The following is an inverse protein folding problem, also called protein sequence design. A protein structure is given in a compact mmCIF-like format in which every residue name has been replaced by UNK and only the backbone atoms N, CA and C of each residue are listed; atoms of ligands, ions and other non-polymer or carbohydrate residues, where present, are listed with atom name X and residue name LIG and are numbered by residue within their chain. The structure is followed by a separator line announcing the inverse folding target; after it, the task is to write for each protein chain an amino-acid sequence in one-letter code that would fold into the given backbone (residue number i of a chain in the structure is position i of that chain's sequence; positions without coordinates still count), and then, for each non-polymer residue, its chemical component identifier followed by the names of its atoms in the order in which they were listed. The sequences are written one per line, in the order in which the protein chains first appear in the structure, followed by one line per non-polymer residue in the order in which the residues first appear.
data_IF_426777846225
#
_entry.id   IF_426777846225
#
_cell.length_a   1.000
_cell.length_b   1.000
_cell.length_c   1.000
_cell.angle_alpha   90.00
_cell.angle_beta   90.00
_cell.angle_gamma   90.00
#
_symmetry.space_group_name_H-M   'P 1'
#
loop_
_entity.id
_entity.type
_entity.pdbx_description
1 polymer ?
#
# COMPACT_ATOMS: atom_id res chain seq x y z
N UNK A 1 37.56 -13.57 -6.21
CA UNK A 1 37.78 -12.33 -6.04
C UNK A 1 36.51 -11.92 -5.36
N UNK A 2 35.84 -11.07 -4.33
CA UNK A 2 34.88 -10.49 -3.89
C UNK A 2 34.97 -8.81 -4.70
N UNK A 3 33.97 -8.51 -5.37
CA UNK A 3 33.38 -7.43 -5.67
C UNK A 3 33.01 -6.73 -4.55
N UNK A 4 33.30 -5.60 -3.47
CA UNK A 4 32.81 -5.01 -2.77
C UNK A 4 31.90 -3.73 -3.55
N UNK A 5 30.79 -3.79 -3.37
CA UNK A 5 29.85 -3.21 -3.88
C UNK A 5 29.41 -1.85 -2.88
N UNK A 6 29.97 -0.93 -3.90
CA UNK A 6 30.31 0.85 -2.76
C UNK A 6 28.92 1.25 -2.74
N UNK A 7 28.24 0.70 -1.71
CA UNK A 7 26.65 2.15 -1.82
C UNK A 7 27.02 3.09 -1.67
N UNK A 8 26.65 4.05 -2.26
CA UNK A 8 26.80 5.50 -2.25
C UNK A 8 25.89 5.94 -0.62
N UNK A 9 26.53 5.54 0.05
CA UNK A 9 26.37 6.74 1.10
C UNK A 9 25.32 7.92 1.18
N UNK A 10 24.49 8.05 0.78
CA UNK A 10 23.00 9.35 1.01
C UNK A 10 23.62 9.49 2.97
N UNK A 11 23.97 10.78 2.96
CA UNK A 11 23.39 11.04 4.27
C UNK A 11 22.36 10.34 5.01
N UNK A 12 22.60 9.89 6.41
CA UNK A 12 21.67 9.00 6.56
C UNK A 12 19.97 9.97 7.26
N UNK A 13 19.06 10.00 6.59
CA UNK A 13 17.88 10.68 6.24
C UNK A 13 17.82 10.67 7.99
N UNK A 14 17.89 11.66 8.78
CA UNK A 14 17.03 12.14 10.28
C UNK A 14 15.59 11.73 10.21
N UNK A 15 15.26 10.43 10.80
CA UNK A 15 13.94 10.04 10.46
C UNK A 15 12.88 10.66 11.72
N UNK A 16 13.78 11.37 12.84
CA UNK A 16 13.14 11.82 13.63
C UNK A 16 13.19 13.51 13.49
N UNK A 17 13.22 13.88 12.38
CA UNK A 17 12.67 15.36 11.79
C UNK A 17 11.60 15.44 10.37
N UNK A 18 12.11 14.45 9.74
CA UNK A 18 11.27 14.07 8.93
C UNK A 18 9.40 14.88 9.35
N UNK A 19 8.84 15.64 8.81
CA UNK A 19 7.47 16.27 9.02
C UNK A 19 7.04 16.43 7.47
N UNK A 20 6.12 15.60 7.14
CA UNK A 20 5.14 15.87 6.04
C UNK A 20 4.81 17.54 5.68
N UNK A 21 5.04 17.44 4.60
CA UNK A 21 5.28 19.04 4.36
C UNK A 21 2.98 19.39 4.14
N UNK A 22 2.72 20.19 4.03
CA UNK A 22 1.41 20.95 4.27
C UNK A 22 0.62 20.23 2.37
N UNK A 23 1.48 20.09 1.81
CA UNK A 23 1.33 19.75 0.25
C UNK A 23 0.69 17.81 0.55
N UNK A 24 1.81 17.63 0.68
CA UNK A 24 1.83 15.62 1.37
C UNK A 24 0.12 15.48 2.32
N UNK A 25 0.39 16.31 3.51
CA UNK A 25 -0.75 15.72 3.96
C UNK A 25 -2.22 16.54 3.07
N UNK A 26 -2.42 17.36 2.29
CA UNK A 26 -3.19 17.55 1.26
C UNK A 26 -3.64 16.64 0.04
N UNK A 27 -2.74 15.62 -0.20
CA UNK A 27 -2.44 15.14 -1.10
C UNK A 27 -3.23 13.93 -0.69
N UNK A 28 -2.61 13.38 0.81
CA UNK A 28 -3.13 12.12 1.61
C UNK A 28 -4.56 12.41 1.67
N UNK A 29 -4.55 13.34 2.39
CA UNK A 29 -6.55 13.80 2.64
C UNK A 29 -7.44 13.66 1.00
N UNK A 30 -6.86 14.15 -0.12
CA UNK A 30 -7.13 13.88 -1.43
C UNK A 30 -7.61 12.47 -1.65
N UNK A 31 -6.50 11.68 -1.28
CA UNK A 31 -6.99 10.16 -1.89
C UNK A 31 -7.73 9.41 -1.12
N UNK A 32 -8.17 9.96 0.48
CA UNK A 32 -8.57 9.34 1.51
C UNK A 32 -10.33 9.78 1.17
N UNK A 33 -10.62 10.94 0.64
CA UNK A 33 -11.78 11.25 0.24
C UNK A 33 -12.34 10.24 -0.52
N UNK A 34 -11.50 9.61 -1.31
CA UNK A 34 -12.29 8.08 -2.58
C UNK A 34 -12.74 7.20 -1.63
N UNK A 35 -13.74 7.33 -1.38
CA UNK A 35 -14.43 5.99 -0.96
C UNK A 35 -14.60 4.35 -2.03
N UNK A 36 -13.19 4.57 -1.56
CA UNK A 36 -12.71 2.83 -2.54
C UNK A 36 -13.24 1.68 -1.99
N UNK A 37 -14.44 1.58 -1.50
CA UNK A 37 -14.97 0.89 -0.09
C UNK A 37 -15.56 -0.91 -1.15
N UNK A 38 -14.46 -1.53 -0.78
CA UNK A 38 -14.64 -3.21 -1.77
C UNK A 38 -16.03 -3.95 -0.82
N UNK A 39 -16.72 -4.72 -1.67
CA UNK A 39 -18.00 -5.19 -1.53
C UNK A 39 -17.60 -7.09 -1.26
N UNK A 40 -17.59 -7.97 -1.12
CA UNK A 40 -17.50 -9.45 -0.83
C UNK A 40 -18.09 -9.43 -2.42
N UNK A 41 -19.80 -8.97 -2.34
CA UNK A 41 -20.86 -9.09 -3.46
C UNK A 41 -20.17 -8.11 -4.53
N UNK A 42 -19.33 -8.57 -5.55
CA UNK A 42 -18.88 -7.22 -6.30
C UNK A 42 -19.81 -6.65 -7.19
N UNK A 43 -21.01 -7.49 -7.27
CA UNK A 43 -22.34 -6.47 -8.17
C UNK A 43 -22.78 -5.13 -7.00
N UNK A 44 -22.55 -5.34 -5.87
CA UNK A 44 -22.89 -4.09 -5.09
C UNK A 44 -21.64 -3.46 -4.36
N UNK A 45 -20.81 -3.70 -5.11
CA UNK A 45 -19.55 -2.24 -5.24
C UNK A 45 -19.79 -1.01 -6.44
N UNK A 46 -19.76 0.01 -5.61
CA UNK A 46 -19.48 1.08 -6.38
C UNK A 46 -18.03 1.42 -7.38
N UNK A 47 -18.27 1.20 -8.50
CA UNK A 47 -17.14 1.54 -9.44
C UNK A 47 -16.49 2.81 -9.52
N UNK A 48 -16.97 3.96 -9.41
CA UNK A 48 -16.37 4.92 -10.01
C UNK A 48 -15.61 5.48 -8.94
N UNK A 49 -15.46 5.25 -7.59
CA UNK A 49 -14.71 5.72 -6.92
C UNK A 49 -12.94 4.91 -7.02
N UNK A 50 -13.25 3.79 -7.17
CA UNK A 50 -11.84 2.77 -8.22
C UNK A 50 -11.95 3.49 -9.51
N UNK A 51 -12.62 3.91 -9.98
CA UNK A 51 -12.12 4.31 -11.55
C UNK A 51 -11.15 5.84 -11.63
N UNK A 52 -11.66 6.71 -10.30
CA UNK A 52 -11.07 7.66 -10.30
C UNK A 52 -9.68 7.69 -9.64
N UNK A 53 -9.43 6.94 -8.27
CA UNK A 53 -8.23 6.35 -8.12
C UNK A 53 -6.69 6.41 -9.14
N UNK A 54 -6.89 5.97 -10.30
CA UNK A 54 -5.48 5.81 -11.14
C UNK A 54 -5.25 7.37 -11.32
N UNK A 55 -6.21 8.23 -12.40
CA UNK A 55 -6.47 9.75 -12.82
C UNK A 55 -6.06 10.47 -11.51
N UNK A 56 -6.35 10.19 -10.21
CA UNK A 56 -5.65 11.02 -8.94
C UNK A 56 -4.53 11.27 -8.83
N UNK A 57 -4.13 9.56 -8.63
CA UNK A 57 -2.79 9.41 -8.39
C UNK A 57 -1.87 10.41 -9.83
N UNK A 58 -2.11 10.09 -10.70
CA UNK A 58 -1.40 10.64 -12.19
C UNK A 58 -1.49 12.22 -11.82
N UNK A 59 -2.26 12.93 -11.81
CA UNK A 59 -2.49 14.25 -11.30
C UNK A 59 -1.87 14.61 -9.77
N UNK A 60 -1.97 14.32 -8.63
CA UNK A 60 -0.79 14.27 -7.21
C UNK A 60 0.44 14.06 -7.83
N UNK A 61 1.12 13.10 -8.32
CA UNK A 61 2.19 12.79 -8.54
C UNK A 61 2.54 12.49 -10.19
N UNK A 62 3.13 13.66 -10.92
CA UNK A 62 3.31 14.10 -11.87
C UNK A 62 4.46 13.39 -12.55
N UNK A 63 5.50 13.60 -11.38
CA UNK A 63 6.93 13.28 -11.95
C UNK A 63 7.26 11.67 -11.75
N UNK A 64 6.46 11.08 -10.64
CA UNK A 64 6.62 9.39 -10.70
C UNK A 64 5.53 8.94 -12.06
N UNK A 65 4.44 9.79 -12.53
CA UNK A 65 3.69 9.06 -13.71
C UNK A 65 4.68 9.50 -15.04
N UNK A 66 5.43 10.39 -14.59
CA UNK A 66 5.97 10.34 -15.88
C UNK A 66 7.77 9.62 -16.60
N UNK A 67 7.96 8.57 -14.83
CA UNK A 67 8.68 8.00 -15.72
C UNK A 67 8.37 6.41 -15.12
N UNK A 68 7.18 6.29 -14.47
CA UNK A 68 6.64 5.00 -14.34
C UNK A 68 5.87 4.24 -15.73
N UNK A 69 5.88 3.12 -15.71
CA UNK A 69 5.12 1.69 -16.34
C UNK A 69 4.09 1.44 -15.32
N UNK A 70 2.89 1.52 -16.09
CA UNK A 70 1.48 1.36 -15.62
C UNK A 70 0.86 -0.06 -16.42
N UNK A 71 0.91 -1.10 -15.27
CA UNK A 71 0.21 -2.18 -15.89
C UNK A 71 -1.02 -2.56 -15.22
N UNK A 72 -2.49 -2.54 -15.92
CA UNK A 72 -3.38 -2.72 -15.05
C UNK A 72 -3.70 -4.29 -14.86
N UNK A 73 -4.17 -4.56 -13.33
CA UNK A 73 -4.07 -6.16 -12.78
C UNK A 73 -5.94 -6.03 -12.42
N UNK A 74 -6.44 -7.15 -13.14
CA UNK A 74 -7.99 -6.97 -12.95
C UNK A 74 -8.46 -5.68 -13.77
N UNK A 75 -9.49 -4.95 -12.88
CA UNK A 75 -10.57 -3.88 -13.07
C UNK A 75 -10.13 -2.71 -12.55
N UNK A 76 -9.32 -2.90 -11.30
CA UNK A 76 -8.66 -1.56 -10.73
C UNK A 76 -7.12 -1.68 -10.11
N UNK A 77 -6.83 -2.58 -9.80
CA UNK A 77 -5.71 -3.21 -9.29
C UNK A 77 -4.34 -2.74 -10.15
N UNK A 78 -3.22 -2.05 -9.43
CA UNK A 78 -2.03 -1.83 -10.40
C UNK A 78 -0.69 -2.21 -10.02
N UNK A 79 0.26 -2.13 -10.76
CA UNK A 79 1.23 -2.74 -11.11
C UNK A 79 2.23 -1.38 -11.86
N UNK A 80 2.79 -0.70 -10.97
CA UNK A 80 3.66 0.26 -11.48
C UNK A 80 5.11 0.03 -11.41
N UNK A 81 5.79 0.19 -12.21
CA UNK A 81 7.16 -0.10 -12.50
C UNK A 81 8.06 1.35 -12.63
N UNK A 82 8.82 1.29 -11.19
CA UNK A 82 9.67 2.47 -11.59
C UNK A 82 11.22 1.79 -11.78
N UNK A 83 11.57 2.49 -12.91
CA UNK A 83 13.07 1.98 -13.92
C UNK A 83 14.14 2.40 -12.98
N UNK A 84 15.02 1.38 -12.70
CA UNK A 84 16.26 1.24 -12.07
C UNK A 84 17.20 1.21 -13.29
N UNK A 85 18.58 1.38 -12.37
CA UNK A 85 19.91 1.91 -13.04
C UNK A 85 20.30 0.82 -14.01
N UNK A 86 20.19 -0.27 -13.08
CA UNK A 86 20.34 -1.96 -13.55
C UNK A 86 19.23 -2.52 -13.79
N UNK A 87 18.63 -3.13 -14.80
CA UNK A 87 17.55 -3.91 -15.00
C UNK A 87 17.61 -5.60 -14.60
N UNK A 88 19.08 -5.67 -14.71
CA UNK A 88 19.31 -7.49 -14.24
C UNK A 88 19.30 -7.63 -13.09
N UNK A 89 19.22 -6.85 -12.29
CA UNK A 89 19.09 -6.57 -10.78
C UNK A 89 17.57 -7.40 -10.97
N UNK A 90 17.41 -8.17 -9.60
CA UNK A 90 15.95 -8.82 -9.13
C UNK A 90 15.71 -7.20 -8.84
N UNK A 91 14.17 -7.17 -8.79
CA UNK A 91 13.75 -5.85 -8.07
C UNK A 91 13.16 -6.02 -6.76
N UNK A 92 12.61 -4.73 -6.31
CA UNK A 92 11.99 -4.75 -4.97
C UNK A 92 10.60 -4.37 -5.47
N UNK A 93 9.44 -4.94 -4.83
CA UNK A 93 8.32 -5.07 -5.13
C UNK A 93 8.24 -4.46 -3.58
N UNK A 94 7.36 -3.48 -3.47
CA UNK A 94 6.30 -2.72 -2.56
C UNK A 94 5.14 -3.09 -2.64
N UNK A 95 4.09 -2.93 -1.38
CA UNK A 95 3.03 -3.43 -1.58
C UNK A 95 1.77 -2.44 -1.06
N UNK A 96 0.72 -2.47 -1.16
CA UNK A 96 -0.39 -1.74 0.07
C UNK A 96 -1.74 -1.37 -1.16
N UNK A 97 -2.49 -1.92 -0.17
CA UNK A 97 -3.96 -2.18 -1.26
C UNK A 97 -4.80 -0.13 -1.28
N UNK A 98 -5.58 -0.15 -2.30
CA UNK A 98 -6.44 1.16 -2.19
C UNK A 98 -7.78 0.87 -2.04
N UNK A 99 -8.04 -0.21 -1.84
CA UNK A 99 -9.45 -0.33 -1.14
C UNK A 99 -10.00 -0.61 0.41
N UNK A 100 -11.13 -0.60 0.93
CA UNK A 100 -11.55 -0.45 2.27
C UNK A 100 -12.50 -0.95 2.88
N UNK A 101 -12.44 -1.32 3.51
CA UNK A 101 -14.07 -1.93 4.94
C UNK A 101 -14.98 -1.18 4.72
N UNK A 102 -16.40 -1.51 4.81
CA UNK A 102 -17.27 -0.51 4.65
C UNK A 102 -17.85 0.21 5.88
N UNK A 103 -18.06 1.14 5.88
CA UNK A 103 -18.61 2.05 7.11
C UNK A 103 -19.68 2.12 7.75
N UNK A 104 -20.49 1.07 7.31
CA UNK A 104 -21.99 1.30 7.78
C UNK A 104 -21.87 0.48 9.04
N UNK A 105 -23.22 0.92 10.10
CA UNK A 105 -23.04 0.27 11.34
C UNK A 105 -22.13 0.54 12.52
N UNK A 106 -20.64 1.31 11.98
CA UNK A 106 -19.85 2.07 13.08
C UNK A 106 -20.68 3.43 13.23
N UNK A 107 -20.20 3.76 14.21
CA UNK A 107 -20.28 4.89 15.02
C UNK A 107 -19.25 6.42 14.69
N UNK A 108 -19.33 6.45 13.75
CA UNK A 108 -17.87 7.54 13.43
C UNK A 108 -18.35 8.99 13.75
N UNK A 109 -17.22 9.75 14.53
CA UNK A 109 -17.29 11.08 15.02
C UNK A 109 -17.26 11.58 14.34
N UNK A 110 -16.50 11.46 13.40
CA UNK A 110 -16.27 12.10 12.04
C UNK A 110 -16.55 11.62 10.71
N UNK A 111 -16.90 12.18 9.57
CA UNK A 111 -17.43 11.71 8.12
C UNK A 111 -15.85 10.89 7.67
N UNK A 112 -16.52 9.41 7.98
CA UNK A 112 -15.31 8.52 7.12
C UNK A 112 -14.43 8.77 6.21
N UNK A 113 -14.97 9.74 5.38
CA UNK A 113 -14.30 9.72 4.14
C UNK A 113 -14.18 11.22 3.72
N UNK A 114 -14.41 12.42 4.90
CA UNK A 114 -14.31 13.55 5.16
C UNK A 114 -12.56 13.97 5.23
N UNK A 115 -11.55 13.01 5.54
CA UNK A 115 -10.33 13.60 5.80
C UNK A 115 -10.18 14.76 6.63
N UNK A 116 -10.73 15.00 7.58
CA UNK A 116 -11.08 15.99 8.52
C UNK A 116 -9.29 15.95 9.53
N UNK A 117 -8.92 17.26 9.82
CA UNK A 117 -7.88 17.22 10.61
C UNK A 117 -8.69 18.09 11.82
N UNK A 118 -8.14 17.01 12.56
CA UNK A 118 -9.11 17.59 13.95
C UNK A 118 -8.01 17.25 15.38
N UNK A 119 -7.29 18.34 15.95
CA UNK A 119 -6.29 17.94 17.27
C UNK A 119 -4.81 17.64 16.72
N UNK A 120 -4.47 17.84 15.18
CA UNK A 120 -3.57 16.97 14.69
C UNK A 120 -3.73 15.86 14.10
N UNK A 121 -4.65 15.34 14.05
CA UNK A 121 -4.93 13.81 13.83
C UNK A 121 -5.55 13.77 12.33
N UNK A 122 -5.87 13.07 11.37
CA UNK A 122 -6.44 13.07 10.36
C UNK A 122 -7.36 11.39 10.29
N UNK A 123 -8.85 12.28 10.52
CA UNK A 123 -9.55 11.39 10.50
C UNK A 123 -10.43 10.93 9.40
N UNK A 124 -10.45 9.35 9.09
CA UNK A 124 -10.94 9.12 7.56
C UNK A 124 -10.64 7.20 7.97
N UNK A 125 -11.83 6.70 7.05
CA UNK A 125 -11.29 5.15 6.41
C UNK A 125 -10.33 5.27 5.82
N UNK A 126 -8.93 4.25 5.86
CA UNK A 126 -8.43 3.86 5.32
C UNK A 126 -6.88 5.05 5.79
N UNK A 127 -7.23 5.78 6.83
CA UNK A 127 -6.10 6.03 7.07
C UNK A 127 -4.80 5.63 8.19
N UNK A 128 -5.17 4.78 8.36
CA UNK A 128 -3.97 3.77 9.04
C UNK A 128 -4.25 2.45 8.14
N UNK A 129 -5.30 1.65 7.18
CA UNK A 129 -5.21 0.59 6.75
C UNK A 129 -6.35 1.05 5.81
N UNK A 130 -5.28 1.15 3.91
CA UNK A 130 -3.51 1.32 4.63
C UNK A 130 -3.37 2.79 3.50
N UNK A 131 -4.39 3.22 2.72
CA UNK A 131 -3.99 4.25 2.33
C UNK A 131 -2.73 5.12 2.74
N UNK A 132 -2.50 5.38 3.77
CA UNK A 132 -0.55 5.97 4.20
C UNK A 132 0.36 5.29 3.80
N UNK A 133 -0.12 3.91 3.68
CA UNK A 133 1.19 3.23 3.01
C UNK A 133 1.23 3.66 1.60
N UNK A 134 0.12 3.67 0.53
CA UNK A 134 0.17 4.04 -0.59
C UNK A 134 1.08 5.65 -0.47
N UNK A 135 0.27 6.34 0.12
CA UNK A 135 0.61 8.07 -0.04
C UNK A 135 2.21 7.93 0.53
N UNK A 136 2.57 7.26 1.32
CA UNK A 136 3.79 7.24 1.44
C UNK A 136 5.22 6.92 0.65
N UNK A 137 4.67 5.79 -0.01
CA UNK A 137 5.18 5.07 -1.64
C UNK A 137 5.49 6.80 -1.91
N UNK A 138 3.86 6.93 -3.20
CA UNK A 138 3.62 8.01 -4.02
C UNK A 138 5.22 9.79 -3.24
N UNK A 139 5.02 9.52 -2.44
CA UNK A 139 5.80 10.54 -2.04
C UNK A 139 6.86 10.73 -1.75
N UNK A 140 7.65 9.72 -1.38
CA UNK A 140 8.54 9.74 -1.47
C UNK A 140 9.18 9.49 -2.94
N UNK A 141 8.74 8.48 -3.84
CA UNK A 141 8.98 8.33 -5.15
C UNK A 141 9.12 9.72 -5.91
N UNK A 142 8.04 10.44 -5.83
CA UNK A 142 7.83 11.75 -6.64
C UNK A 142 8.89 12.76 -5.79
N UNK A 143 8.82 12.89 -4.96
CA UNK A 143 10.17 14.02 -4.16
C UNK A 143 11.76 13.34 -4.95
N UNK A 144 11.87 11.83 -4.33
CA UNK A 144 13.44 11.40 -5.31
C UNK A 144 13.57 11.94 -6.19
N UNK A 145 12.40 11.34 -7.38
CA UNK A 145 12.36 11.74 -8.99
C UNK A 145 12.83 13.23 -9.05
N UNK A 146 11.76 14.31 -8.65
CA UNK A 146 12.29 15.28 -8.61
C UNK A 146 13.42 15.94 -8.66
N UNK A 147 14.11 15.09 -7.67
CA UNK A 147 15.73 15.68 -7.67
C UNK A 147 16.65 14.91 -8.57
N UNK A 148 16.00 13.86 -9.40
CA UNK A 148 16.89 12.95 -10.25
C UNK A 148 17.16 11.82 -10.24
N UNK A 149 17.13 11.28 -8.72
CA UNK A 149 17.19 10.15 -8.17
C UNK A 149 16.70 9.29 -9.04
N UNK A 150 17.44 8.33 -9.14
CA UNK A 150 17.29 6.65 -10.09
C UNK A 150 17.82 5.34 -9.09
N UNK A 151 16.25 4.57 -8.98
CA UNK A 151 16.87 3.99 -8.13
C UNK A 151 18.15 2.38 -8.71
N UNK A 152 18.87 2.02 -8.03
CA UNK A 152 19.89 1.03 -8.28
C UNK A 152 19.09 -0.11 -9.21
N UNK A 153 18.13 -0.40 -8.54
CA UNK A 153 17.44 -1.66 -9.59
C UNK A 153 16.03 -0.76 -9.64
N UNK A 154 14.73 -2.04 -10.86
CA UNK A 154 13.86 -1.28 -10.79
C UNK A 154 13.18 -1.81 -9.41
N UNK A 155 12.23 -0.99 -9.22
CA UNK A 155 11.29 -1.03 -7.88
C UNK A 155 9.65 -0.97 -8.28
N UNK A 156 9.40 -2.52 -8.27
CA UNK A 156 7.95 -2.19 -8.12
C UNK A 156 6.53 -1.73 -7.20
N UNK A 157 5.66 -1.04 -7.56
CA UNK A 157 4.58 -0.75 -6.79
C UNK A 157 3.40 -1.37 -6.35
N UNK A 158 2.86 -2.50 -6.30
CA UNK A 158 1.27 -2.95 -6.02
C UNK A 158 0.05 -2.50 -5.33
N UNK A 159 -0.73 -2.53 -6.11
CA UNK A 159 -2.17 -2.01 -5.55
C UNK A 159 -3.14 -2.54 -5.40
N UNK A 160 -3.59 -3.15 -4.81
CA UNK A 160 -4.86 -4.33 -4.66
C UNK A 160 -6.17 -3.59 -4.61
N UNK A 161 -7.34 -3.67 -5.05
CA UNK A 161 -8.19 -3.09 -5.41
C UNK A 161 -9.52 -4.10 -4.44
N UNK A 162 -9.15 -4.71 -3.48
CA UNK A 162 -9.70 -5.52 -3.17
C UNK A 162 -9.12 -6.61 -2.08
N UNK A 163 -8.18 -6.38 -1.29
CA UNK A 163 -7.38 -6.83 -0.50
C UNK A 163 -8.31 -7.62 0.99
N UNK A 164 -9.36 -6.53 1.79
CA UNK A 164 -10.30 -6.30 2.35
C UNK A 164 -11.07 -7.74 2.18
N UNK A 165 -11.42 -7.99 0.76
CA UNK A 165 -11.81 -9.06 0.79
C UNK A 165 -11.37 -10.35 0.18
N UNK A 166 -9.94 -10.03 0.03
CA UNK A 166 -9.26 -11.38 -0.24
C UNK A 166 -9.12 -11.91 -1.95
N UNK A 167 -9.69 -10.76 -2.94
CA UNK A 167 -10.00 -10.50 -3.66
C UNK A 167 -8.88 -11.41 -4.69
N UNK A 168 -8.94 -11.47 -5.72
CA UNK A 168 -7.67 -13.07 -6.55
C UNK A 168 -6.69 -12.01 -7.01
N UNK A 169 -6.59 -9.78 -6.96
CA UNK A 169 -6.12 -9.38 -7.71
C UNK A 169 -4.70 -9.54 -7.58
N UNK A 170 -4.35 -9.94 -6.25
CA UNK A 170 -2.98 -9.79 -5.87
C UNK A 170 -2.18 -11.14 -6.14
N UNK A 171 -3.04 -12.56 -6.78
CA UNK A 171 -2.82 -13.63 -7.08
C UNK A 171 -2.64 -13.28 -8.83
N UNK A 172 -3.43 -12.84 -9.35
CA UNK A 172 -3.15 -12.49 -10.69
C UNK A 172 -2.15 -11.35 -10.94
N UNK A 173 -1.68 -10.53 -9.62
CA UNK A 173 -0.52 -9.96 -10.28
C UNK A 173 0.69 -11.01 -10.15
N UNK A 174 0.84 -11.31 -8.92
CA UNK A 174 2.35 -12.43 -9.02
C UNK A 174 1.91 -13.08 -10.19
N UNK A 175 0.83 -14.03 -10.44
CA UNK A 175 1.18 -14.59 -11.54
C UNK A 175 1.72 -13.93 -13.18
N UNK A 176 1.21 -12.27 -13.28
CA UNK A 176 1.45 -11.49 -14.16
C UNK A 176 3.17 -11.78 -14.21
N UNK A 177 3.95 -11.45 -13.23
CA UNK A 177 5.33 -10.85 -13.01
C UNK A 177 6.12 -12.39 -12.89
N UNK A 178 5.26 -13.90 -12.79
CA UNK A 178 6.04 -14.90 -13.11
C UNK A 178 5.84 -14.95 -14.70
N UNK A 179 4.82 -14.69 -15.18
CA UNK A 179 5.04 -14.54 -16.61
C UNK A 179 5.81 -13.88 -17.42
N UNK A 180 5.83 -13.12 -16.98
CA UNK A 180 7.00 -11.80 -17.34
C UNK A 180 8.59 -12.49 -16.87
N UNK A 181 8.87 -13.53 -16.32
CA UNK A 181 9.79 -13.63 -15.83
C UNK A 181 10.86 -12.55 -14.64
N UNK A 182 9.79 -12.09 -13.80
CA UNK A 182 10.26 -11.26 -13.08
C UNK A 182 9.95 -11.88 -11.66
N UNK A 183 11.35 -11.78 -10.86
CA UNK A 183 11.68 -12.52 -9.41
C UNK A 183 12.03 -11.15 -8.52
N UNK A 184 11.40 -11.18 -7.64
CA UNK A 184 11.72 -10.04 -6.58
C UNK A 184 12.68 -10.28 -5.45
N UNK A 185 13.74 -9.56 -5.59
CA UNK A 185 14.50 -10.09 -4.69
C UNK A 185 13.80 -9.61 -3.21
N UNK A 186 12.96 -9.06 -2.59
CA UNK A 186 12.16 -8.86 -1.64
C UNK A 186 11.12 -8.43 -2.48
N UNK A 187 10.01 -8.73 -0.90
CA UNK A 187 8.85 -8.22 -1.14
C UNK A 187 8.48 -7.17 0.09
N UNK A 188 7.98 -5.94 -0.03
CA UNK A 188 7.67 -5.00 1.54
C UNK A 188 5.85 -5.02 1.13
N UNK A 189 5.47 -5.87 2.12
CA UNK A 189 3.74 -5.48 2.23
C UNK A 189 3.78 -4.60 3.40
N UNK A 190 2.39 -4.46 3.92
CA UNK A 190 2.10 -3.69 5.13
C UNK A 190 2.06 -4.05 6.27
N UNK A 191 1.55 -3.94 7.78
CA UNK A 191 1.36 -4.36 8.90
C UNK A 191 2.39 -4.09 9.63
N UNK A 192 2.42 -4.95 10.89
CA UNK A 192 3.75 -4.63 11.93
C UNK A 192 2.63 -3.45 12.83
N UNK A 193 3.53 -3.67 13.61
CA UNK A 193 3.53 -2.70 14.93
C UNK A 193 4.60 -1.95 15.63
N UNK A 194 4.69 -0.54 16.56
CA UNK A 194 5.50 -0.86 17.37
C UNK A 194 4.59 -1.22 18.84
N UNK A 195 5.14 -1.99 19.31
CA UNK A 195 3.95 -2.30 20.42
C UNK A 195 4.72 -1.78 21.74
N UNK A 196 4.07 -1.21 22.87
CA UNK A 196 4.97 -1.19 23.69
C UNK A 196 4.78 -1.73 24.85
N UNK A 197 3.99 -3.08 24.94
CA UNK A 197 3.55 -3.77 25.66
C UNK A 197 4.50 -5.02 25.08
N UNK A 198 5.89 -5.42 24.81
CA UNK A 198 5.70 -6.31 23.93
C UNK A 198 5.67 -7.39 24.68
N UNK A 199 5.73 -9.12 24.18
CA UNK A 199 5.67 -10.13 24.90
C UNK A 199 6.88 -10.51 25.69
N UNK A 200 7.16 -11.19 26.37
CA UNK A 200 8.17 -11.92 26.44
C UNK A 200 8.86 -10.86 27.33
N UNK A 201 8.57 -9.88 28.28
CA UNK A 201 9.02 -9.15 29.09
C UNK A 201 10.11 -7.69 28.52
N UNK A 202 9.97 -7.70 27.55
CA UNK A 202 10.47 -6.68 26.75
C UNK A 202 9.75 -4.92 27.47
N UNK A 203 10.73 -4.23 27.73
CA UNK A 203 10.02 -2.92 28.51
C UNK A 203 10.14 -1.77 27.33
N UNK A 204 11.14 -2.01 26.05
CA UNK A 204 11.45 -0.82 25.31
C UNK A 204 9.89 -0.80 24.36
N UNK A 205 10.02 0.01 23.73
CA UNK A 205 9.03 0.13 22.46
C UNK A 205 9.65 -1.18 21.28
N UNK A 206 9.08 -2.17 20.82
CA UNK A 206 9.46 -2.87 19.99
C UNK A 206 8.61 -2.96 19.12
N UNK A 207 9.39 -2.83 17.22
CA UNK A 207 9.01 -2.62 16.04
C UNK A 207 8.94 -4.46 15.61
N UNK A 208 7.40 -4.43 15.38
CA UNK A 208 8.12 -6.12 14.57
C UNK A 208 7.40 -6.11 13.49
N UNK A 209 8.82 -6.90 12.49
CA UNK A 209 8.84 -7.21 11.64
C UNK A 209 8.70 -8.58 11.15
N UNK A 210 7.20 -8.82 10.46
CA UNK A 210 6.81 -10.11 9.95
C UNK A 210 7.99 -10.84 8.85
N UNK A 211 8.55 -11.73 8.84
CA UNK A 211 9.31 -12.24 7.98
C UNK A 211 8.55 -13.42 6.77
N UNK A 212 7.49 -13.52 7.68
CA UNK A 212 6.44 -15.03 6.62
C UNK A 212 5.54 -15.00 6.82
N UNK A 213 4.40 -15.08 5.82
CA UNK A 213 2.90 -15.27 6.23
C UNK A 213 2.73 -16.82 6.09
N UNK A 214 1.14 -17.00 7.22
CA UNK A 214 0.97 -18.05 7.46
C UNK A 214 -0.69 -18.54 6.47
N UNK A 215 -1.11 -19.59 5.92
CA UNK A 215 -2.48 -19.50 5.55
C UNK A 215 -3.64 -19.06 6.53
N UNK A 216 -4.53 -19.13 5.80
CA UNK A 216 -5.48 -17.97 6.46
C UNK A 216 -6.36 -19.07 5.66
N UNK A 217 -7.76 -19.72 6.33
CA UNK A 217 -8.77 -20.78 6.17
C UNK A 217 -10.03 -20.01 6.96
N UNK A 218 -11.37 -19.96 6.23
CA UNK A 218 -12.50 -19.50 7.04
C UNK A 218 -13.19 -20.79 6.81
N UNK A 219 -14.01 -21.36 7.93
CA UNK A 219 -14.56 -22.66 7.55
C UNK A 219 -16.15 -22.47 8.34
N UNK A 220 -16.63 -22.80 7.58
CA UNK A 220 -18.36 -22.73 7.82
C UNK A 220 -19.06 -23.77 8.08
N UNK A 221 -19.52 -23.63 9.58
CA UNK A 221 -19.81 -25.47 9.96
C UNK A 221 -21.40 -24.88 10.23
N UNK A 222 -22.68 -25.94 9.36
CA UNK A 222 -23.90 -25.36 9.72
C UNK A 222 -24.46 -26.82 10.41
N UNK A 223 -25.06 -26.63 11.46
CA UNK A 223 -25.80 -27.77 11.88
C UNK A 223 -26.95 -28.09 11.39
N UNK A 224 -28.22 -28.79 10.91
CA UNK A 224 -29.69 -28.74 11.24
C UNK A 224 -29.94 -30.44 11.80
N UNK A 225 -30.94 -30.11 12.58
CA UNK A 225 -31.50 -31.17 13.12
C UNK A 225 -32.99 -30.85 13.25
N UNK A 226 -33.69 -31.98 12.91
CA UNK A 226 -35.51 -32.01 12.93
C UNK A 226 -35.34 -31.60 14.41
N UNK A 227 -36.42 -30.71 14.29
CA UNK A 227 -36.90 -30.63 16.00
C UNK A 227 -37.67 -31.22 16.08
N UNK A 228 -37.69 -31.96 17.56
CA UNK A 228 -38.33 -32.97 18.60
C UNK A 228 -39.30 -32.30 19.56
#
# INVERSE_FOLDING_TARGET
MGASVSVAQGAPLDAGTYKADEVAVERFCELLRIPTVSRENIAERDDEPFSQWIPTLQRLYPHFFKVAELTRVDDFGMLLRWPGADSALDPIVMMAHQDVVPVEGQDWKHDPFGAEIFDGEIWARGSLDTKCIVSAFFEAAEHLIAQGFVPPRDVWFFSSDGEEIAAPTATHAVQWLREHNIHPYMVLDEGGAVATDAPLGVTEPVAMVGVSEKGHVDLAVTARADGG
#
